data_IF_630392094158
#
_entry.id   IF_630392094158
#
_cell.length_a   1.000
_cell.length_b   1.000
_cell.length_c   1.000
_cell.angle_alpha   90.00
_cell.angle_beta   90.00
_cell.angle_gamma   90.00
#
_symmetry.space_group_name_H-M   'P 1'
#
loop_
_entity.id
_entity.type
_entity.pdbx_description
1 polymer ?
#
# COMPACT_ATOMS: atom_id res chain seq x y z
N UNK A 1 -5.83 -21.79 6.82
CA UNK A 1 -4.50 -21.65 5.81
C UNK A 1 -5.09 -20.15 5.23
N UNK A 2 -3.73 -19.07 5.73
CA UNK A 2 -3.72 -17.67 4.57
C UNK A 2 -2.77 -18.00 3.25
N UNK A 3 -3.42 -18.19 1.87
CA UNK A 3 -2.42 -18.11 0.86
C UNK A 3 -2.20 -16.34 0.49
N UNK A 4 -1.03 -15.88 0.99
CA UNK A 4 -0.60 -14.89 0.37
C UNK A 4 0.10 -15.15 -0.98
N UNK A 5 -0.57 -14.22 -2.24
CA UNK A 5 0.05 -14.14 -3.28
C UNK A 5 1.05 -13.22 -3.63
N UNK A 6 2.64 -13.46 -3.26
CA UNK A 6 3.56 -12.33 -3.41
C UNK A 6 3.87 -12.66 -5.04
N UNK A 7 3.36 -11.91 -5.67
CA UNK A 7 4.48 -11.77 -7.17
C UNK A 7 5.84 -11.14 -6.77
N UNK A 8 6.77 -11.73 -7.30
CA UNK A 8 7.76 -11.95 -7.59
C UNK A 8 8.25 -11.84 -9.03
N UNK A 9 8.49 -10.21 -9.48
CA UNK A 9 9.34 -10.24 -10.66
C UNK A 9 10.78 -10.42 -11.00
N UNK A 10 10.94 -11.35 -11.48
CA UNK A 10 12.38 -11.82 -11.48
C UNK A 10 12.96 -10.83 -12.87
N UNK A 11 13.42 -9.52 -12.81
CA UNK A 11 14.09 -9.39 -13.84
C UNK A 11 15.82 -10.18 -14.32
N UNK A 12 15.20 -11.17 -15.22
CA UNK A 12 17.23 -11.62 -15.69
C UNK A 12 16.65 -12.79 -16.94
N UNK A 13 16.90 -12.28 -18.15
CA UNK A 13 17.47 -12.83 -18.95
C UNK A 13 17.70 -11.88 -20.40
N UNK A 14 18.43 -11.71 -20.60
CA UNK A 14 18.62 -11.24 -21.89
C UNK A 14 18.32 -11.89 -23.37
N UNK A 15 18.02 -10.97 -24.23
CA UNK A 15 18.14 -11.78 -25.38
C UNK A 15 16.69 -12.54 -25.90
N UNK A 16 15.59 -11.44 -26.54
CA UNK A 16 14.85 -11.88 -26.95
C UNK A 16 13.19 -12.18 -25.79
N UNK A 17 12.79 -11.31 -25.36
CA UNK A 17 11.63 -11.21 -24.85
C UNK A 17 10.17 -10.77 -26.15
N UNK A 18 9.90 -11.67 -26.64
CA UNK A 18 8.94 -11.32 -27.91
C UNK A 18 8.03 -10.04 -27.92
N UNK A 19 8.00 -9.50 -29.06
CA UNK A 19 7.28 -8.30 -29.58
C UNK A 19 5.47 -8.06 -29.37
N UNK A 20 5.04 -8.71 -28.12
CA UNK A 20 3.66 -9.01 -27.95
C UNK A 20 3.59 -9.43 -26.24
N UNK A 21 4.18 -8.92 -25.33
CA UNK A 21 4.03 -8.79 -23.98
C UNK A 21 2.55 -8.02 -23.88
N UNK A 22 1.78 -8.31 -23.83
CA UNK A 22 0.47 -7.12 -23.52
C UNK A 22 0.23 -6.91 -21.95
N UNK A 23 1.04 -5.91 -21.72
CA UNK A 23 0.80 -5.10 -19.86
C UNK A 23 -0.44 -4.78 -20.14
N UNK A 24 -1.38 -4.66 -18.92
CA UNK A 24 -2.68 -4.78 -18.84
C UNK A 24 -2.81 -3.37 -18.60
N UNK A 25 -3.82 -2.49 -19.73
CA UNK A 25 -4.00 -0.80 -19.58
C UNK A 25 -4.49 -0.51 -18.11
N UNK A 26 -5.43 -0.94 -17.82
CA UNK A 26 -5.69 -0.83 -16.21
C UNK A 26 -5.52 -1.06 -15.07
N UNK A 27 -4.93 -0.73 -14.37
CA UNK A 27 -4.61 -1.21 -13.24
C UNK A 27 -5.06 -1.00 -11.99
N UNK A 28 -5.72 -1.90 -10.95
CA UNK A 28 -6.08 -1.59 -10.03
C UNK A 28 -5.83 -2.15 -8.46
N UNK A 29 -5.73 -1.26 -7.46
CA UNK A 29 -4.82 -1.76 -6.75
C UNK A 29 -6.28 -1.49 -5.27
N UNK A 30 -6.38 -2.66 -4.62
CA UNK A 30 -7.34 -1.91 -3.50
C UNK A 30 -6.99 -3.10 -2.26
N UNK A 31 -6.75 -2.27 -1.34
CA UNK A 31 -6.24 -2.75 -0.02
C UNK A 31 -6.69 -2.07 1.14
N UNK A 32 -7.57 -2.80 2.29
CA UNK A 32 -7.72 -2.51 3.74
C UNK A 32 -7.42 -1.35 4.47
N UNK A 33 -5.51 -1.59 4.22
CA UNK A 33 -4.64 -0.97 5.23
C UNK A 33 -3.19 -0.84 4.35
N UNK A 34 -2.63 0.09 3.99
CA UNK A 34 -1.33 0.32 3.25
C UNK A 34 -0.67 1.57 4.56
N UNK A 35 0.86 0.85 4.81
CA UNK A 35 1.79 1.50 5.03
C UNK A 35 2.95 2.23 4.60
N UNK A 36 2.76 3.61 4.06
CA UNK A 36 3.30 4.45 3.24
C UNK A 36 3.80 6.11 3.37
N UNK A 37 4.66 6.10 3.51
CA UNK A 37 5.52 7.17 3.72
C UNK A 37 5.49 8.32 5.56
N UNK A 38 5.03 6.81 6.16
CA UNK A 38 5.73 7.38 7.42
C UNK A 38 3.68 7.26 7.99
N UNK A 39 2.73 7.09 7.41
CA UNK A 39 1.57 7.00 7.64
C UNK A 39 0.94 5.49 7.16
N UNK A 40 -0.24 5.05 7.90
CA UNK A 40 -1.45 4.54 7.38
C UNK A 40 -2.46 5.00 6.42
N UNK A 41 -2.76 4.59 5.27
CA UNK A 41 -3.75 4.62 4.58
C UNK A 41 -4.45 3.57 4.53
N UNK A 42 -5.86 4.06 5.41
CA UNK A 42 -7.07 3.06 5.14
C UNK A 42 -8.05 2.77 4.28
N UNK A 43 -8.40 1.99 3.89
CA UNK A 43 -9.34 1.79 2.71
C UNK A 43 -8.77 2.15 1.33
N UNK A 44 -7.94 1.84 0.97
CA UNK A 44 -7.10 2.87 -0.67
C UNK A 44 -7.79 2.25 -1.43
N UNK A 45 -8.11 2.91 -2.39
CA UNK A 45 -8.50 2.09 -3.78
C UNK A 45 -7.04 3.16 -4.56
N UNK A 46 -6.63 2.33 -5.82
CA UNK A 46 -5.66 3.32 -6.58
C UNK A 46 -5.99 2.72 -7.91
N UNK A 47 -6.26 4.07 -8.98
CA UNK A 47 -6.63 2.98 -9.91
C UNK A 47 -5.15 3.93 -11.15
N UNK A 48 -5.01 2.94 -11.84
CA UNK A 48 -3.96 3.66 -12.79
C UNK A 48 -4.59 3.63 -14.56
N UNK A 49 -4.41 4.15 -14.97
CA UNK A 49 -4.25 3.81 -16.72
C UNK A 49 -4.27 4.96 -17.45
N UNK A 50 -3.81 4.48 -18.62
CA UNK A 50 -2.97 5.33 -19.99
C UNK A 50 -3.94 6.14 -20.06
N UNK A 51 -3.53 7.44 -20.77
CA UNK A 51 -4.07 8.48 -21.76
C UNK A 51 -3.34 8.47 -22.59
N UNK A 52 -4.37 9.23 -23.69
CA UNK A 52 -2.93 9.91 -24.68
C UNK A 52 -1.87 10.77 -24.78
N UNK A 53 -0.95 11.25 -23.76
CA UNK A 53 -0.31 11.88 -23.55
C UNK A 53 0.51 11.33 -22.02
N UNK A 54 0.33 10.07 -21.79
CA UNK A 54 0.90 9.28 -20.49
C UNK A 54 -0.48 8.82 -19.76
N UNK A 55 -0.01 8.65 -18.45
CA UNK A 55 -0.79 7.90 -17.65
C UNK A 55 -1.74 9.06 -16.54
N UNK A 56 -2.88 8.27 -16.17
CA UNK A 56 -3.57 9.09 -14.74
C UNK A 56 -3.91 7.91 -14.13
N UNK A 57 -3.61 8.65 -12.31
CA UNK A 57 -3.38 7.84 -11.06
C UNK A 57 -4.83 8.11 -10.81
N UNK A 58 -5.38 7.54 -10.09
CA UNK A 58 -6.30 8.15 -8.97
C UNK A 58 -6.22 7.53 -7.39
N UNK A 59 -6.21 8.11 -6.42
CA UNK A 59 -6.69 7.10 -5.20
C UNK A 59 -7.46 7.78 -4.62
N UNK A 60 -8.14 7.11 -3.69
CA UNK A 60 -9.48 7.19 -2.98
C UNK A 60 -9.63 6.91 -1.95
N UNK A 61 -9.69 6.92 -0.91
CA UNK A 61 -9.18 6.20 0.63
C UNK A 61 -9.72 7.65 1.30
N UNK A 62 -9.45 6.87 2.75
CA UNK A 62 -10.22 7.46 4.14
C UNK A 62 -8.74 9.16 4.02
N UNK A 63 -7.50 9.19 3.83
CA UNK A 63 -6.78 10.06 4.03
C UNK A 63 -6.24 11.06 2.26
N UNK A 64 -7.16 10.28 1.59
CA UNK A 64 -6.60 11.27 0.50
C UNK A 64 -7.67 10.82 -1.00
N UNK A 65 -8.15 11.74 -1.15
CA UNK A 65 -8.93 11.76 -2.68
C UNK A 65 -8.19 12.87 -3.59
N UNK A 66 -7.56 11.79 -4.70
CA UNK A 66 -6.73 13.21 -5.43
C UNK A 66 -6.42 12.40 -6.60
N UNK A 67 -6.26 13.21 -8.10
CA UNK A 67 -6.09 12.49 -9.13
C UNK A 67 -4.79 12.75 -9.84
N UNK A 68 -3.82 12.25 -10.37
CA UNK A 68 -2.15 12.44 -10.74
C UNK A 68 -2.40 12.43 -12.32
N UNK A 69 -2.27 13.37 -13.19
CA UNK A 69 -1.77 13.10 -14.58
C UNK A 69 -0.54 13.37 -14.61
N UNK A 70 0.06 12.12 -15.41
CA UNK A 70 1.55 11.97 -15.54
C UNK A 70 1.68 12.37 -16.46
N UNK A 71 2.30 13.72 -17.41
CA UNK A 71 2.20 13.61 -19.08
C UNK A 71 3.86 13.01 -18.77
N UNK A 72 4.01 12.59 -20.36
CA UNK A 72 5.41 12.18 -20.70
C UNK A 72 6.56 13.17 -20.78
N UNK A 73 5.83 14.44 -21.40
CA UNK A 73 6.94 15.74 -21.70
C UNK A 73 6.15 17.00 -21.24
N UNK A 74 5.70 16.86 -19.82
CA UNK A 74 4.94 17.86 -19.12
C UNK A 74 4.89 17.95 -17.39
N UNK A 75 5.18 18.91 -17.07
CA UNK A 75 4.91 18.38 -15.18
C UNK A 75 4.07 17.40 -15.02
N UNK A 76 3.51 16.71 -13.89
CA UNK A 76 2.91 15.87 -13.29
C UNK A 76 2.26 16.83 -12.47
N UNK A 77 0.46 16.66 -13.18
CA UNK A 77 -0.30 17.70 -12.65
C UNK A 77 -1.38 17.16 -11.54
N UNK A 78 -0.83 17.24 -9.85
CA UNK A 78 -2.19 16.77 -8.91
C UNK A 78 -3.43 17.37 -8.44
N UNK A 79 -4.32 17.22 -8.77
CA UNK A 79 -5.55 17.53 -7.94
C UNK A 79 -6.21 17.12 -6.99
N UNK A 80 -5.85 17.33 -6.08
CA UNK A 80 -5.91 17.18 -4.92
C UNK A 80 -7.23 17.31 -3.70
N UNK A 81 -8.18 16.65 -3.73
CA UNK A 81 -9.73 17.44 -3.35
C UNK A 81 -9.52 17.30 -1.56
N UNK A 82 -9.03 16.38 -1.06
CA UNK A 82 -8.34 16.44 -0.02
C UNK A 82 -7.03 15.38 0.21
N UNK A 83 -6.56 15.68 1.05
CA UNK A 83 -5.01 14.94 1.37
C UNK A 83 -4.75 15.20 3.15
N UNK A 84 -5.27 14.30 4.15
CA UNK A 84 -4.86 14.57 5.56
C UNK A 84 -4.14 13.54 6.06
N UNK A 85 -3.28 14.23 6.91
CA UNK A 85 -1.92 13.59 7.27
C UNK A 85 -2.40 13.26 8.75
N UNK A 86 -2.27 11.43 9.10
CA UNK A 86 -2.30 11.13 10.14
C UNK A 86 -1.33 10.43 11.24
N UNK A 87 -0.28 11.12 12.14
CA UNK A 87 0.56 10.42 12.33
C UNK A 87 0.28 9.97 13.51
N UNK A 88 -0.74 9.87 14.24
CA UNK A 88 -1.35 8.76 15.05
C UNK A 88 -1.46 7.02 14.64
N UNK A 89 -2.01 7.32 13.21
CA UNK A 89 -2.47 5.92 12.48
C UNK A 89 -1.15 5.33 12.28
N UNK A 90 0.30 6.15 12.13
CA UNK A 90 1.48 4.92 12.13
C UNK A 90 1.64 4.28 12.50
N UNK A 91 1.01 4.72 13.94
CA UNK A 91 1.84 4.00 15.33
C UNK A 91 1.15 2.57 15.81
N UNK A 92 0.45 2.10 15.04
CA UNK A 92 -0.34 0.53 14.84
C UNK A 92 1.01 -0.31 14.48
N UNK A 93 2.46 -0.59 15.41
CA UNK A 93 3.33 -1.86 15.83
C UNK A 93 2.26 -2.63 16.60
N UNK A 94 2.23 -3.77 16.19
CA UNK A 94 1.95 -4.92 17.14
C UNK A 94 2.62 -5.14 18.25
N UNK A 95 2.13 -4.43 19.21
CA UNK A 95 2.77 -5.14 20.55
C UNK A 95 3.46 -6.26 20.89
N UNK A 96 4.45 -6.33 21.11
CA UNK A 96 5.08 -7.52 21.52
C UNK A 96 4.49 -7.94 22.46
N UNK A 97 3.99 -9.56 21.88
CA UNK A 97 3.54 -10.47 23.05
C UNK A 97 4.30 -10.80 23.86
N UNK A 98 4.43 -10.34 25.05
CA UNK A 98 5.11 -11.33 26.19
C UNK A 98 4.47 -12.87 26.06
N UNK A 99 5.59 -13.87 25.49
CA UNK A 99 5.54 -15.03 25.80
C UNK A 99 4.99 -15.54 26.90
N UNK A 100 3.99 -16.16 26.68
CA UNK A 100 3.23 -16.88 27.98
C UNK A 100 4.58 -17.85 29.21
N UNK A 101 4.82 -16.89 30.01
CA UNK A 101 5.67 -17.61 31.26
C UNK A 101 4.85 -17.37 32.63
N UNK A 102 3.89 -18.43 33.03
CA UNK A 102 3.77 -19.29 34.16
C UNK A 102 4.69 -19.51 35.12
N UNK A 103 5.49 -18.98 35.77
CA UNK A 103 5.86 -19.82 37.22
C UNK A 103 4.83 -19.43 38.16
N UNK A 104 4.71 -20.68 38.96
CA UNK A 104 4.35 -20.61 39.93
C UNK A 104 4.57 -20.08 41.46
N UNK A 105 3.96 -20.39 42.40
CA UNK A 105 4.47 -19.89 43.38
C UNK A 105 5.37 -19.06 44.09
N UNK A 106 4.86 -18.78 45.77
CA UNK A 106 3.49 -19.36 46.49
C UNK A 106 3.52 -18.04 48.17
N UNK A 107 2.77 -17.60 47.62
CA UNK A 107 2.49 -16.24 49.04
C UNK A 107 1.39 -15.85 48.40
N UNK A 108 0.10 -16.07 49.49
CA UNK A 108 -0.97 -15.74 50.13
C UNK A 108 -1.10 -15.01 51.58
N UNK A 109 -0.59 -13.82 51.75
CA UNK A 109 -0.29 -13.06 52.28
C UNK A 109 -1.83 -12.03 53.02
N UNK A 110 -2.50 -12.10 53.87
CA UNK A 110 -3.15 -11.58 55.21
C UNK A 110 -4.20 -10.91 53.87
N UNK A 111 -5.69 -11.06 54.57
CA UNK A 111 -5.96 -10.49 55.96
C UNK A 111 -7.42 -11.79 56.21
#
# INVERSE_FOLDING_TARGET
MRCGKLALFQKGAADNVGTNANFPQRITVRTPSLSLGGQQWNNLSIVSEPASNGSIVQAQGREINATLAMRNNAPWLANIKYLYYNPSAAKASPTKAPLNSTPASPFSAVD
#
